data_IF_635673940206
#
_entry.id   IF_635673940206
#
_cell.length_a   1.000
_cell.length_b   1.000
_cell.length_c   1.000
_cell.angle_alpha   90.00
_cell.angle_beta   90.00
_cell.angle_gamma   90.00
#
_symmetry.space_group_name_H-M   'P 1'
#
loop_
_entity.id
_entity.type
_entity.pdbx_description
1 polymer ?
#
# COMPACT_ATOMS: atom_id res chain seq x y z
N UNK A 1 13.96 -14.43 -6.35
CA UNK A 1 14.84 -14.87 -5.34
C UNK A 1 14.79 -14.14 -4.07
N UNK A 2 14.39 -14.83 -2.63
CA UNK A 2 13.51 -14.08 -1.30
C UNK A 2 15.04 -13.95 -0.64
N UNK A 3 15.11 -12.41 -0.31
CA UNK A 3 16.05 -12.20 1.00
C UNK A 3 15.58 -12.73 2.18
N UNK A 4 16.29 -12.35 3.10
CA UNK A 4 16.16 -13.00 4.47
C UNK A 4 16.62 -11.96 5.62
N UNK A 5 15.91 -11.11 6.08
CA UNK A 5 15.89 -10.35 6.82
C UNK A 5 15.81 -10.36 8.69
N UNK A 6 16.37 -10.45 9.07
CA UNK A 6 15.78 -11.32 10.63
C UNK A 6 16.54 -9.92 11.75
N UNK A 7 16.91 -8.71 11.61
CA UNK A 7 17.43 -7.63 12.21
C UNK A 7 15.97 -6.05 12.05
N UNK A 8 15.59 -6.15 13.22
CA UNK A 8 14.72 -4.72 13.67
C UNK A 8 15.57 -3.88 13.19
N UNK A 9 17.13 -3.63 13.21
CA UNK A 9 17.54 -2.17 12.61
C UNK A 9 17.66 -2.35 11.25
N UNK A 10 17.71 -3.33 10.14
CA UNK A 10 17.42 -3.07 9.04
C UNK A 10 16.97 -1.93 8.41
N UNK A 11 18.10 -1.11 7.60
CA UNK A 11 17.38 0.22 6.60
C UNK A 11 15.86 -0.02 6.45
N UNK A 12 15.87 -1.12 5.60
CA UNK A 12 14.23 -1.29 4.96
C UNK A 12 13.46 -1.75 5.98
N UNK A 13 13.64 -2.32 6.89
CA UNK A 13 12.68 -1.94 8.05
C UNK A 13 12.47 -0.55 8.77
N UNK A 14 13.45 0.11 8.72
CA UNK A 14 13.70 1.16 9.52
C UNK A 14 12.85 2.19 8.51
N UNK A 15 12.67 1.77 7.48
CA UNK A 15 12.12 3.23 6.31
C UNK A 15 10.71 2.97 5.90
N UNK A 16 10.26 1.23 5.98
CA UNK A 16 8.80 0.94 6.46
C UNK A 16 8.24 1.42 7.68
N UNK A 17 8.72 1.48 8.84
CA UNK A 17 8.35 1.98 10.14
C UNK A 17 8.42 4.08 9.39
N UNK A 18 9.11 4.72 9.26
CA UNK A 18 9.16 6.05 8.88
C UNK A 18 7.97 6.21 7.93
N UNK A 19 7.78 5.39 6.70
CA UNK A 19 6.59 5.31 5.88
C UNK A 19 5.33 5.75 6.62
N UNK A 20 5.14 4.61 7.39
CA UNK A 20 3.98 4.27 8.18
C UNK A 20 3.73 5.25 9.24
N UNK A 21 4.59 5.91 9.70
CA UNK A 21 4.40 7.38 11.22
C UNK A 21 4.22 8.44 9.97
N UNK A 22 4.80 8.74 9.10
CA UNK A 22 5.11 10.21 8.38
C UNK A 22 4.77 10.05 7.30
N UNK A 23 3.73 10.98 7.02
CA UNK A 23 2.94 11.62 6.09
C UNK A 23 4.25 12.36 5.24
N UNK A 24 5.36 13.33 5.98
CA UNK A 24 6.14 13.85 5.44
C UNK A 24 7.33 13.46 4.71
N UNK A 25 7.36 12.21 4.99
CA UNK A 25 8.06 11.15 4.84
C UNK A 25 7.78 9.98 3.10
N UNK A 26 6.26 10.17 3.26
CA UNK A 26 5.73 9.78 1.92
C UNK A 26 5.34 10.80 1.00
N UNK A 27 5.22 11.47 1.42
CA UNK A 27 5.15 12.57 0.27
C UNK A 27 6.65 12.81 0.00
N UNK A 28 7.73 13.18 0.61
CA UNK A 28 9.20 13.69 -0.13
C UNK A 28 9.75 11.97 -0.63
N UNK A 29 9.64 10.86 -0.64
CA UNK A 29 9.89 9.88 -1.18
C UNK A 29 9.35 9.55 -2.29
N UNK A 30 7.51 9.45 -2.28
CA UNK A 30 6.56 8.95 -3.09
C UNK A 30 6.21 7.63 -3.04
N UNK A 31 6.60 7.09 -1.46
CA UNK A 31 6.38 5.89 -1.15
C UNK A 31 5.38 5.81 -0.12
N UNK A 32 4.54 4.70 -0.40
CA UNK A 32 3.96 4.09 0.40
C UNK A 32 4.06 3.18 1.21
N UNK A 33 3.15 2.25 2.14
CA UNK A 33 3.20 0.70 2.95
C UNK A 33 2.02 0.43 3.07
N UNK A 34 1.51 -0.94 2.83
CA UNK A 34 0.35 -1.11 2.85
C UNK A 34 0.34 -2.80 3.65
N UNK A 35 -0.41 -3.04 4.42
CA UNK A 35 -0.51 -4.29 5.19
C UNK A 35 -1.92 -5.12 5.02
N UNK A 36 -1.78 -6.57 4.61
CA UNK A 36 -2.37 -7.13 4.08
C UNK A 36 -2.51 -8.69 2.65
N UNK A 37 -2.82 -9.62 3.59
CA UNK A 37 -2.66 -10.96 2.23
C UNK A 37 -3.54 -10.52 1.04
N UNK A 38 -4.52 -10.08 1.31
CA UNK A 38 -5.85 -9.59 -0.38
C UNK A 38 -5.47 -8.49 -0.71
N UNK A 39 -4.85 -7.31 0.46
CA UNK A 39 -4.46 -6.35 -0.36
C UNK A 39 -3.34 -6.63 -1.67
N UNK A 40 -2.52 -7.31 -0.77
CA UNK A 40 -0.72 -7.51 -1.98
C UNK A 40 -1.78 -8.39 -3.08
N UNK A 41 -2.60 -9.29 -2.98
CA UNK A 41 -3.11 -9.79 -3.87
C UNK A 41 -3.61 -9.03 -5.15
N UNK A 42 -3.98 -8.01 -4.77
CA UNK A 42 -4.65 -7.37 -5.36
C UNK A 42 -3.77 -6.28 -6.16
N UNK A 43 -2.81 -5.48 -5.69
CA UNK A 43 -1.64 -5.09 -5.65
C UNK A 43 -0.46 -5.46 -6.71
N UNK A 44 -0.55 -6.89 -6.57
CA UNK A 44 0.20 -7.70 -7.66
C UNK A 44 -0.79 -7.73 -9.26
N UNK A 45 -1.61 -7.58 -8.97
CA UNK A 45 -3.15 -7.65 -10.22
C UNK A 45 -2.67 -6.34 -10.95
N UNK A 46 -3.02 -4.89 -10.32
CA UNK A 46 -3.32 -3.98 -10.74
C UNK A 46 -2.41 -2.82 -10.26
N UNK A 47 -1.32 -3.27 -9.32
CA UNK A 47 -0.44 -2.07 -8.95
C UNK A 47 1.01 -1.63 -9.39
N UNK A 48 1.26 -1.14 -10.78
CA UNK A 48 2.53 -1.27 -11.45
C UNK A 48 3.54 -0.64 -10.60
N UNK A 49 3.34 0.21 -9.56
CA UNK A 49 4.11 0.75 -8.70
C UNK A 49 4.89 -0.12 -7.62
N UNK A 50 4.56 -1.53 -7.51
CA UNK A 50 4.77 -1.96 -6.99
C UNK A 50 6.25 -2.23 -6.07
N UNK A 51 6.91 -2.32 -5.49
CA UNK A 51 8.49 -2.39 -5.69
C UNK A 51 9.16 -3.16 -4.85
N UNK A 52 8.33 -3.46 -3.47
CA UNK A 52 8.62 -4.30 -2.29
C UNK A 52 7.93 -5.16 -1.44
N UNK A 53 7.93 -6.44 -1.37
CA UNK A 53 6.76 -7.51 -0.43
C UNK A 53 7.99 -7.82 0.53
N UNK A 54 7.27 -7.79 2.06
CA UNK A 54 7.99 -8.44 3.10
C UNK A 54 6.88 -9.75 3.51
N UNK A 55 7.24 -10.73 3.75
CA UNK A 55 6.62 -11.80 3.70
C UNK A 55 6.98 -12.48 5.22
N UNK A 56 6.32 -12.49 6.23
CA UNK A 56 6.69 -14.05 7.05
C UNK A 56 6.84 -15.37 6.54
N UNK A 57 7.42 -16.05 7.16
CA UNK A 57 7.40 -17.39 6.77
C UNK A 57 6.54 -18.37 6.75
N UNK A 58 6.07 -19.15 5.79
CA UNK A 58 4.42 -19.73 5.58
C UNK A 58 3.59 -19.13 4.53
N UNK A 59 3.80 -18.07 4.58
CA UNK A 59 2.72 -17.01 3.73
C UNK A 59 3.45 -16.93 2.17
N UNK A 60 2.78 -17.34 1.56
CA UNK A 60 2.85 -17.49 -0.43
C UNK A 60 2.42 -16.87 -1.23
N UNK A 61 2.77 -15.83 -1.58
CA UNK A 61 2.02 -15.19 -2.65
C UNK A 61 3.32 -15.19 -3.81
N UNK A 62 2.59 -15.42 -5.19
CA UNK A 62 3.12 -15.04 -6.10
C UNK A 62 3.47 -13.98 -6.61
N UNK A 63 4.56 -13.31 -7.06
CA UNK A 63 5.04 -11.22 -7.37
C UNK A 63 5.47 -11.32 -8.87
N UNK A 64 5.50 -10.60 -9.23
CA UNK A 64 6.37 -10.35 -10.64
C UNK A 64 7.89 -10.41 -10.50
N UNK A 65 8.88 -10.89 -11.25
CA UNK A 65 9.74 -10.87 -11.53
C UNK A 65 10.83 -9.40 -10.85
N UNK A 66 10.47 -8.75 -11.26
CA UNK A 66 11.34 -7.12 -10.45
C UNK A 66 10.79 -6.76 -9.23
N UNK A 67 9.62 -7.73 -8.36
CA UNK A 67 9.51 -7.16 -7.22
C UNK A 67 10.22 -8.02 -6.50
N UNK A 68 10.76 -7.10 -5.31
CA UNK A 68 11.78 -7.38 -4.54
C UNK A 68 11.13 -7.94 -3.28
N UNK A 69 11.37 -9.33 -3.10
CA UNK A 69 10.87 -10.11 -1.98
C UNK A 69 11.44 -10.19 -0.89
N UNK A 70 11.53 -10.05 0.39
CA UNK A 70 12.03 -9.73 1.18
C UNK A 70 11.50 -11.41 2.52
N UNK A 71 12.01 -11.76 3.42
CA UNK A 71 11.87 -12.65 4.54
C UNK A 71 11.87 -12.27 5.60
N UNK A 72 10.79 -12.54 6.53
CA UNK A 72 11.03 -11.38 8.21
C UNK A 72 10.30 -12.69 9.06
N UNK A 73 11.06 -12.93 10.37
CA UNK A 73 10.29 -14.02 10.97
C UNK A 73 8.87 -12.77 11.73
N UNK A 74 8.48 -13.87 12.46
CA UNK A 74 7.00 -12.91 12.74
C UNK A 74 6.80 -12.05 13.81
N UNK A 75 8.05 -12.13 14.69
CA UNK A 75 8.37 -11.30 15.74
C UNK A 75 9.02 -9.86 15.08
N UNK A 76 9.50 -10.10 13.67
CA UNK A 76 9.88 -8.60 13.11
C UNK A 76 9.12 -8.17 12.67
N UNK A 77 8.04 -8.90 12.30
CA UNK A 77 7.14 -8.63 11.48
C UNK A 77 5.63 -7.83 12.25
N UNK A 78 5.95 -8.36 13.39
CA UNK A 78 4.83 -7.68 14.15
C UNK A 78 5.41 -6.54 14.98
N UNK A 79 6.53 -6.23 14.97
CA UNK A 79 7.39 -4.69 15.28
C UNK A 79 7.46 -3.80 14.32
N UNK A 80 7.15 -4.15 12.70
CA UNK A 80 6.89 -2.67 11.84
C UNK A 80 5.49 -3.00 11.56
N UNK A 81 4.23 -3.81 11.58
CA UNK A 81 3.25 -4.09 11.27
C UNK A 81 2.45 -3.25 12.05
N UNK A 82 1.75 -2.12 11.70
CA UNK A 82 0.97 -1.28 12.18
C UNK A 82 -0.30 -2.10 12.90
N UNK A 83 -1.26 -3.22 12.40
CA UNK A 83 -1.86 -4.09 12.93
C UNK A 83 -1.67 -5.11 14.11
N UNK A 84 -2.64 -5.00 14.82
CA UNK A 84 -2.63 -5.76 16.27
C UNK A 84 -2.42 -7.57 15.57
N UNK A 85 -2.97 -7.85 14.57
CA UNK A 85 -3.06 -9.10 14.48
C UNK A 85 -2.58 -9.28 12.74
N UNK A 86 -1.39 -9.22 12.57
CA UNK A 86 -0.48 -9.23 11.23
C UNK A 86 -1.29 -10.45 10.36
N UNK A 87 -1.03 -10.10 9.15
CA UNK A 87 -1.52 -11.33 8.29
C UNK A 87 -0.45 -11.81 7.86
N UNK A 88 1.19 -11.51 8.09
CA UNK A 88 2.18 -11.54 7.48
C UNK A 88 2.76 -11.16 6.31
N UNK A 89 1.73 -10.04 5.95
CA UNK A 89 2.15 -9.34 4.27
C UNK A 89 2.43 -7.88 4.10
N UNK A 90 3.40 -7.53 4.26
CA UNK A 90 3.61 -5.69 4.09
C UNK A 90 4.13 -5.66 2.69
N UNK A 91 3.94 -4.18 1.72
CA UNK A 91 4.21 -3.83 0.72
C UNK A 91 4.61 -2.43 0.84
N UNK A 92 5.02 -2.23 -0.18
CA UNK A 92 5.86 -0.64 -0.14
C UNK A 92 6.31 -0.43 -2.03
N UNK A 93 5.69 0.53 -2.48
CA UNK A 93 6.07 0.79 -3.94
C UNK A 93 6.03 2.17 -3.71
N UNK A 94 5.30 2.78 -5.16
CA UNK A 94 5.72 3.86 -5.58
C UNK A 94 4.00 4.71 -5.74
N UNK A 95 3.89 5.78 -5.03
CA UNK A 95 2.45 6.32 -5.03
C UNK A 95 2.11 7.03 -6.63
N UNK A 96 1.10 7.04 -7.28
CA UNK A 96 1.21 7.18 -8.60
C UNK A 96 1.08 8.34 -8.87
N UNK A 97 1.48 8.95 -9.87
CA UNK A 97 1.83 10.39 -10.27
C UNK A 97 0.22 11.25 -10.37
N UNK A 98 0.65 12.44 -9.57
CA UNK A 98 -0.87 13.16 -9.72
C UNK A 98 -0.88 13.89 -11.04
N UNK A 99 -2.21 13.20 -11.79
CA UNK A 99 -2.36 14.00 -12.49
C UNK A 99 -3.28 15.36 -12.85
N UNK A 100 -2.89 16.02 -14.09
CA UNK A 100 -3.90 17.53 -13.50
C UNK A 100 -5.36 17.35 -13.67
N UNK A 101 -6.08 17.88 -12.75
CA UNK A 101 -7.99 17.48 -12.97
C UNK A 101 -8.22 18.06 -13.57
N UNK A 102 -8.76 17.53 -14.95
CA UNK A 102 -9.61 18.28 -15.94
C UNK A 102 -11.44 18.12 -15.47
N UNK A 103 -12.00 18.49 -15.17
CA UNK A 103 -13.62 18.51 -14.79
C UNK A 103 -14.41 17.79 -15.89
N UNK A 104 -15.06 16.86 -15.60
CA UNK A 104 -15.68 16.15 -16.99
C UNK A 104 -17.33 16.19 -16.64
N UNK A 105 -17.89 15.94 -17.65
CA UNK A 105 -19.45 15.91 -17.36
C UNK A 105 -19.64 14.53 -16.75
N UNK A 106 -20.56 14.12 -15.91
CA UNK A 106 -20.75 12.97 -14.73
C UNK A 106 -19.60 12.56 -14.06
N UNK A 107 -18.35 12.87 -13.58
CA UNK A 107 -18.06 13.06 -12.82
C UNK A 107 -18.65 13.33 -11.10
N UNK A 108 -17.71 12.62 -10.21
CA UNK A 108 -18.29 12.85 -9.13
C UNK A 108 -16.92 13.08 -8.34
N UNK A 109 -17.20 14.47 -6.99
CA UNK A 109 -16.27 15.04 -6.26
C UNK A 109 -16.76 14.62 -5.24
N UNK A 110 -14.95 14.37 -4.68
CA UNK A 110 -15.35 13.78 -3.01
C UNK A 110 -14.38 14.85 -2.33
N UNK A 111 -14.87 15.89 -1.80
CA UNK A 111 -14.39 16.66 -0.94
C UNK A 111 -14.43 16.72 0.34
N UNK A 112 -13.70 16.53 1.09
CA UNK A 112 -13.05 16.00 2.88
C UNK A 112 -13.88 15.22 3.10
N UNK A 113 -14.12 14.25 2.62
CA UNK A 113 -14.38 12.78 3.45
C UNK A 113 -13.21 11.87 3.87
N UNK A 114 -13.51 12.10 5.21
CA UNK A 114 -12.00 11.75 5.84
C UNK A 114 -12.94 9.38 6.43
N UNK A 115 -13.78 9.09 6.42
CA UNK A 115 -13.93 7.84 6.89
C UNK A 115 -13.48 6.67 5.52
N UNK A 116 -12.19 6.15 5.83
CA UNK A 116 -12.27 5.30 4.61
C UNK A 116 -13.18 4.07 4.28
N UNK A 117 -13.80 3.33 5.08
CA UNK A 117 -14.70 2.41 4.65
C UNK A 117 -16.11 2.99 3.37
N UNK A 118 -16.55 4.53 3.71
CA UNK A 118 -17.42 5.36 3.22
C UNK A 118 -17.03 5.28 1.79
N UNK A 119 -15.49 6.25 1.51
CA UNK A 119 -14.59 6.60 0.40
C UNK A 119 -14.92 5.14 -0.30
N UNK A 120 -14.36 3.54 0.10
CA UNK A 120 -14.37 2.91 -0.45
C UNK A 120 -15.24 2.26 -0.70
N UNK A 121 -16.46 2.66 -0.36
CA UNK A 121 -18.02 2.13 -0.38
C UNK A 121 -18.28 2.75 -1.51
N UNK A 122 -17.99 4.13 -1.96
CA UNK A 122 -18.43 4.75 -3.12
C UNK A 122 -17.76 4.77 -4.32
N UNK A 123 -16.24 4.40 -4.17
CA UNK A 123 -15.15 4.12 -5.12
C UNK A 123 -15.74 2.66 -6.08
N UNK A 124 -15.92 1.81 -5.24
CA UNK A 124 -16.63 0.70 -5.74
C UNK A 124 -17.73 0.98 -6.54
N UNK A 125 -19.08 1.78 -6.00
CA UNK A 125 -20.17 1.55 -6.52
C UNK A 125 -19.79 2.64 -8.23
N UNK A 126 -19.00 3.84 -7.77
CA UNK A 126 -18.90 4.58 -9.03
C UNK A 126 -18.24 3.83 -10.21
N UNK A 127 -17.13 2.87 -9.67
CA UNK A 127 -16.49 2.01 -10.89
C UNK A 127 -17.25 0.94 -11.40
N UNK A 128 -18.55 0.48 -10.59
CA UNK A 128 -19.41 -0.30 -11.33
C UNK A 128 -20.14 0.65 -12.17
N UNK A 129 -20.51 1.72 -11.94
CA UNK A 129 -21.25 2.70 -12.30
C UNK A 129 -20.84 3.50 -13.84
N UNK A 130 -19.33 2.95 -14.35
CA UNK A 130 -18.98 3.58 -14.72
C UNK A 130 -18.10 4.98 -14.28
N UNK A 131 -18.44 5.76 -13.23
CA UNK A 131 -18.63 7.32 -13.11
C UNK A 131 -17.05 7.37 -12.53
N UNK A 132 -16.38 8.27 -13.37
CA UNK A 132 -14.66 8.67 -12.41
C UNK A 132 -15.21 9.60 -11.62
N UNK A 133 -14.13 9.46 -10.54
CA UNK A 133 -14.10 10.31 -8.95
C UNK A 133 -12.86 10.72 -9.16
N UNK A 134 -13.00 11.67 -8.36
CA UNK A 134 -12.05 12.85 -7.94
C UNK A 134 -11.71 12.69 -6.49
N UNK A 135 -10.89 12.45 -5.85
CA UNK A 135 -10.78 12.74 -4.19
C UNK A 135 -9.92 14.26 -4.29
N UNK A 136 -10.48 14.81 -3.09
CA UNK A 136 -9.59 16.30 -2.57
C UNK A 136 -9.73 16.14 -1.36
N UNK A 137 -8.17 16.08 -1.52
CA UNK A 137 -7.87 16.34 0.16
C UNK A 137 -7.27 17.83 0.68
N UNK A 138 -8.08 17.72 1.71
CA UNK A 138 -8.20 19.31 2.86
C UNK A 138 -6.60 19.36 3.04
#
# INVERSE_FOLDING_TARGET
MDERISSRKNPLLQQVKKLLSSRSERRKTGLFVADGTKLLEEAVKYWPGLQTVILTDGVEIQVPDHVWVVRVPEDVMASISPMEAPQGALFLGRLPEQQEFVPKKGMLILDGVQDPGNIGTILRTADAMDVPVVLLEG
#
